data_IF_401603654226
#
_entry.id   IF_401603654226
#
_cell.length_a   1.000
_cell.length_b   1.000
_cell.length_c   1.000
_cell.angle_alpha   90.00
_cell.angle_beta   90.00
_cell.angle_gamma   90.00
#
_symmetry.space_group_name_H-M   'P 1'
#
loop_
_entity.id
_entity.type
_entity.pdbx_description
1 polymer ?
#
# COMPACT_ATOMS: atom_id res chain seq x y z
N UNK A 1 18.30 9.98 -20.02
CA UNK A 1 17.88 10.65 -18.42
C UNK A 1 18.77 9.77 -17.96
N UNK A 2 19.84 10.62 -16.74
CA UNK A 2 20.16 9.81 -15.88
C UNK A 2 19.36 8.97 -14.67
N UNK A 3 19.14 7.86 -14.51
CA UNK A 3 18.17 7.78 -13.76
C UNK A 3 19.00 8.17 -12.09
N UNK A 4 18.22 9.24 -11.35
CA UNK A 4 18.93 9.48 -10.03
C UNK A 4 18.69 8.25 -9.39
N UNK A 5 17.61 7.71 -9.58
CA UNK A 5 17.55 6.13 -8.19
C UNK A 5 18.24 4.98 -9.67
N UNK A 6 19.09 4.43 -8.70
CA UNK A 6 19.65 2.84 -8.89
C UNK A 6 18.71 2.03 -8.71
N UNK A 7 18.67 0.77 -9.33
CA UNK A 7 18.09 -0.54 -8.81
C UNK A 7 17.99 -1.01 -7.13
N UNK A 8 18.76 -0.48 -6.74
CA UNK A 8 19.24 -0.51 -5.17
C UNK A 8 17.81 0.00 -4.46
N UNK A 9 17.97 1.80 -4.91
CA UNK A 9 17.11 2.38 -4.31
C UNK A 9 15.07 1.94 -4.55
N UNK A 10 15.63 1.35 -5.83
CA UNK A 10 13.98 0.65 -6.09
C UNK A 10 13.44 -0.25 -4.72
N UNK A 11 14.48 -1.22 -4.45
CA UNK A 11 14.71 -2.38 -3.79
C UNK A 11 14.32 -1.66 -2.41
N UNK A 12 15.23 -0.78 -1.93
CA UNK A 12 15.09 -0.20 -0.64
C UNK A 12 13.71 0.00 -0.03
N UNK A 13 12.87 1.00 -1.57
CA UNK A 13 11.66 1.37 -1.75
C UNK A 13 10.67 0.44 -1.77
N UNK A 14 10.61 -0.27 -2.28
CA UNK A 14 9.67 -1.58 -2.21
C UNK A 14 9.98 -2.20 -1.01
N UNK A 15 10.82 -2.28 -0.17
CA UNK A 15 11.14 -2.77 1.37
C UNK A 15 10.35 -2.09 2.22
N UNK A 16 10.43 -0.84 2.33
CA UNK A 16 10.13 0.51 2.77
C UNK A 16 8.81 0.40 2.97
N UNK A 17 7.57 0.40 1.80
CA UNK A 17 6.57 0.30 1.95
C UNK A 17 5.97 -0.92 1.89
N UNK A 18 6.26 -2.35 1.99
CA UNK A 18 6.23 -3.21 2.68
C UNK A 18 6.23 -3.07 4.04
N UNK A 19 7.16 -2.68 4.50
CA UNK A 19 7.58 -2.89 5.99
C UNK A 19 6.13 -1.67 6.83
N UNK A 20 5.77 -0.52 5.60
CA UNK A 20 4.60 0.39 6.22
C UNK A 20 3.26 -0.42 6.21
N UNK A 21 2.91 -1.21 5.04
CA UNK A 21 1.89 -2.42 4.54
C UNK A 21 2.15 -3.69 4.50
N UNK A 22 2.69 -4.50 5.77
CA UNK A 22 3.49 -5.56 5.18
C UNK A 22 2.06 -6.83 5.73
N UNK A 23 1.21 -6.80 4.24
CA UNK A 23 0.41 -7.81 4.37
C UNK A 23 1.23 -9.28 3.93
N UNK A 24 0.53 -10.58 4.71
CA UNK A 24 1.11 -11.59 4.42
C UNK A 24 0.74 -12.50 3.46
N UNK A 25 -0.30 -12.16 2.61
CA UNK A 25 -1.02 -12.67 1.27
C UNK A 25 -0.69 -12.23 0.24
N UNK A 26 -0.33 -10.97 0.17
CA UNK A 26 0.36 -9.73 -0.75
C UNK A 26 1.42 -10.44 -1.77
N UNK A 27 1.77 -10.39 -2.98
CA UNK A 27 2.37 -10.93 -3.51
C UNK A 27 3.84 -9.37 -4.02
N UNK A 28 5.22 -9.94 -4.52
CA UNK A 28 5.62 -8.48 -4.46
C UNK A 28 5.10 -7.77 -5.46
N UNK A 29 4.34 -8.28 -6.25
CA UNK A 29 4.18 -7.08 -7.91
C UNK A 29 3.33 -6.03 -7.54
N UNK A 30 2.42 -5.99 -6.18
CA UNK A 30 1.65 -4.68 -6.20
C UNK A 30 2.71 -3.84 -5.21
N UNK A 31 3.69 -4.21 -4.37
CA UNK A 31 4.81 -3.37 -3.80
C UNK A 31 5.44 -2.60 -4.80
N UNK A 32 6.21 -3.26 -5.92
CA UNK A 32 6.98 -2.75 -7.03
C UNK A 32 6.59 -1.73 -7.59
N UNK A 33 4.95 -1.89 -8.09
CA UNK A 33 4.27 -0.84 -8.73
C UNK A 33 3.76 0.00 -7.57
N UNK A 34 4.00 0.15 -6.74
CA UNK A 34 3.87 1.42 -5.75
C UNK A 34 5.06 2.20 -5.56
N UNK A 35 6.05 1.67 -5.56
CA UNK A 35 7.57 2.11 -5.37
C UNK A 35 7.89 2.99 -7.01
N UNK A 36 6.92 1.68 -8.28
CA UNK A 36 7.06 3.13 -9.05
C UNK A 36 6.57 3.99 -9.15
N UNK A 37 5.30 3.66 -8.75
CA UNK A 37 4.53 5.19 -8.80
C UNK A 37 5.15 6.48 -8.17
N UNK A 38 5.69 5.89 -6.75
CA UNK A 38 6.79 6.97 -6.08
C UNK A 38 7.26 7.82 -6.84
N UNK A 39 8.42 6.61 -7.56
CA UNK A 39 9.10 7.11 -8.62
C UNK A 39 8.57 8.51 -9.33
N UNK A 40 7.86 7.90 -10.30
CA UNK A 40 7.28 8.94 -11.13
C UNK A 40 6.53 9.86 -10.69
N UNK A 41 6.39 10.35 -9.25
CA UNK A 41 5.64 10.81 -8.77
C UNK A 41 6.72 12.06 -8.42
N UNK A 42 7.83 11.88 -8.07
CA UNK A 42 9.26 12.14 -7.66
C UNK A 42 9.77 12.85 -8.86
N UNK A 43 9.54 12.12 -9.34
CA UNK A 43 10.11 12.26 -11.17
C UNK A 43 9.50 14.06 -11.49
N UNK A 44 8.26 14.43 -11.34
CA UNK A 44 7.73 15.83 -11.39
C UNK A 44 7.73 16.68 -10.35
N UNK A 45 8.45 15.87 -9.37
CA UNK A 45 8.38 16.90 -7.65
C UNK A 45 10.14 17.04 -7.51
N UNK A 46 10.31 18.03 -8.28
CA UNK A 46 11.96 18.17 -7.42
C UNK A 46 12.35 17.99 -6.01
N UNK A 47 11.70 18.71 -5.16
CA UNK A 47 11.56 18.69 -3.55
C UNK A 47 11.01 17.30 -3.61
N UNK A 48 10.19 16.48 -4.00
CA UNK A 48 10.01 14.89 -3.51
C UNK A 48 11.50 14.55 -3.68
N UNK A 49 11.75 14.65 -5.00
CA UNK A 49 12.94 13.70 -5.53
C UNK A 49 14.66 13.87 -4.45
N UNK A 50 14.43 15.27 -4.56
CA UNK A 50 15.24 15.31 -2.75
C UNK A 50 15.08 14.64 -1.82
N UNK A 51 13.77 14.84 -1.32
CA UNK A 51 13.75 14.28 -0.15
C UNK A 51 13.67 12.09 -0.14
N UNK A 52 13.49 11.89 -1.42
CA UNK A 52 13.06 10.39 -1.60
C UNK A 52 15.04 10.28 -1.90
N UNK A 53 15.99 10.92 -2.10
CA UNK A 53 17.18 10.61 -2.65
C UNK A 53 17.85 10.13 -1.38
N UNK A 54 17.70 11.67 -0.46
CA UNK A 54 18.20 11.39 0.87
C UNK A 54 17.53 10.42 2.04
N UNK A 55 16.77 10.18 1.90
CA UNK A 55 15.98 9.52 2.92
C UNK A 55 16.53 7.94 2.92
N UNK A 56 16.20 7.74 1.29
CA UNK A 56 16.81 5.94 1.01
C UNK A 56 18.51 6.08 1.34
N UNK A 57 19.29 7.06 0.81
CA UNK A 57 21.24 6.74 1.28
C UNK A 57 20.59 6.83 3.04
N UNK A 58 19.58 7.17 3.73
CA UNK A 58 20.16 7.70 5.18
C UNK A 58 19.53 6.21 5.79
N UNK A 59 18.22 5.74 5.26
CA UNK A 59 17.84 4.64 5.34
C UNK A 59 19.23 3.28 4.86
N UNK A 60 19.59 3.41 4.41
CA UNK A 60 20.44 2.37 3.55
C UNK A 60 21.72 2.51 4.73
N UNK A 61 22.09 3.60 5.19
CA UNK A 61 23.44 3.38 6.13
C UNK A 61 22.99 3.34 7.77
N UNK A 62 21.91 3.57 7.86
CA UNK A 62 21.30 3.33 9.81
C UNK A 62 21.65 2.08 10.44
N UNK A 63 22.30 0.75 9.12
CA UNK A 63 22.50 -0.71 9.63
C UNK A 63 23.58 -1.03 9.49
N UNK A 64 24.28 -2.39 9.67
CA UNK A 64 25.33 -2.72 9.13
C UNK A 64 24.80 -3.69 7.65
N UNK A 65 24.09 -3.72 7.28
CA UNK A 65 23.57 -3.91 5.59
C UNK A 65 22.42 -3.09 5.47
N UNK A 66 21.94 -3.24 4.22
CA UNK A 66 21.46 -1.99 3.47
C UNK A 66 19.55 -2.44 3.89
N UNK A 67 19.24 -1.08 3.76
CA UNK A 67 17.48 -1.27 4.34
C UNK A 67 16.58 -2.73 4.01
N UNK A 68 17.03 -2.74 2.65
CA UNK A 68 16.23 -3.97 1.56
C UNK A 68 16.46 -5.08 2.18
N UNK A 69 17.54 -5.55 2.76
CA UNK A 69 18.68 -6.77 3.12
C UNK A 69 17.98 -7.08 5.04
N UNK A 70 16.95 -5.75 5.34
CA UNK A 70 16.57 -6.29 6.73
C UNK A 70 15.45 -7.46 6.50
N UNK A 71 15.82 -7.78 7.99
CA UNK A 71 14.08 -9.08 8.61
C UNK A 71 13.13 -7.78 8.19
N UNK A 72 12.28 -8.06 8.74
CA UNK A 72 11.01 -7.36 8.42
C UNK A 72 10.66 -7.02 9.84
N UNK A 73 10.77 -7.51 11.41
CA UNK A 73 10.47 -6.68 12.43
C UNK A 73 11.62 -5.69 12.58
N UNK A 74 13.03 -5.46 12.10
CA UNK A 74 14.29 -4.68 12.17
C UNK A 74 13.61 -3.12 11.28
N UNK A 75 13.19 -3.71 9.94
CA UNK A 75 12.67 -3.12 8.79
C UNK A 75 11.30 -2.01 9.43
N UNK A 76 10.23 -2.55 10.32
CA UNK A 76 9.56 -1.69 11.03
C UNK A 76 9.94 -1.16 11.95
N UNK A 77 10.73 -1.06 12.91
CA UNK A 77 11.65 -0.70 13.50
C UNK A 77 12.04 0.50 13.50
N UNK A 78 13.18 0.44 12.11
CA UNK A 78 13.62 1.18 11.98
C UNK A 78 12.80 2.69 11.06
N UNK A 79 11.85 1.87 10.36
CA UNK A 79 10.81 2.68 9.49
C UNK A 79 9.81 3.76 10.59
N UNK A 80 9.64 2.62 11.50
CA UNK A 80 9.00 3.88 12.91
C UNK A 80 9.92 4.71 13.53
N UNK A 81 10.91 4.54 13.29
CA UNK A 81 11.69 6.09 14.01
C UNK A 81 11.95 7.25 12.94
N UNK A 82 11.53 6.82 11.73
CA UNK A 82 11.52 7.72 10.31
C UNK A 82 9.92 8.34 10.30
N UNK A 83 9.05 7.66 10.96
CA UNK A 83 7.78 8.17 11.03
C UNK A 83 7.42 9.40 11.19
N UNK A 84 6.56 9.93 10.72
CA UNK A 84 6.04 11.93 10.38
C UNK A 84 6.94 12.43 9.90
N UNK A 85 8.33 11.71 9.52
CA UNK A 85 9.28 12.22 8.37
C UNK A 85 8.71 12.83 7.26
N UNK A 86 9.40 13.89 6.30
CA UNK A 86 8.38 14.07 4.92
C UNK A 86 8.84 13.02 3.96
N UNK A 87 10.20 12.19 4.08
CA UNK A 87 10.31 11.32 3.48
C UNK A 87 8.85 10.18 3.68
N UNK A 88 8.90 9.65 4.41
CA UNK A 88 7.80 8.69 4.90
C UNK A 88 6.49 8.94 4.34
N UNK A 89 6.33 10.14 5.05
CA UNK A 89 4.49 10.33 5.00
C UNK A 89 4.71 10.32 2.98
N UNK A 90 5.26 11.04 2.56
CA UNK A 90 5.77 11.16 0.95
C UNK A 90 5.59 9.61 0.40
N UNK A 91 6.11 8.46 0.78
CA UNK A 91 5.78 7.43 0.56
C UNK A 91 5.18 6.69 0.89
N UNK A 92 3.96 6.70 2.01
CA UNK A 92 2.94 6.17 2.51
C UNK A 92 1.83 6.45 1.55
N UNK A 93 1.61 7.45 1.60
CA UNK A 93 0.51 8.75 0.80
C UNK A 93 0.39 8.35 -0.40
N UNK A 94 1.25 8.09 -1.58
CA UNK A 94 1.56 7.50 -2.53
C UNK A 94 1.18 6.07 -2.83
N UNK A 95 1.67 5.10 -1.81
CA UNK A 95 1.74 3.85 -1.92
C UNK A 95 0.78 3.19 -0.98
N UNK A 96 -0.59 4.00 -0.57
CA UNK A 96 -1.79 3.48 0.26
C UNK A 96 -2.78 3.63 -0.88
N UNK A 97 -2.78 4.99 -1.71
CA UNK A 97 -3.35 4.62 -3.33
C UNK A 97 -3.16 3.41 -4.10
N UNK A 98 -1.93 3.42 -4.26
CA UNK A 98 -1.27 2.22 -5.14
C UNK A 98 -1.49 1.21 -5.19
N UNK A 99 -1.33 0.71 -3.76
CA UNK A 99 -1.41 -1.30 -3.27
C UNK A 99 -3.18 -1.26 -3.34
N UNK A 100 -4.03 -0.38 -3.02
CA UNK A 100 -5.21 -0.63 -2.30
C UNK A 100 -6.06 -0.20 -3.90
N UNK A 101 -5.61 0.45 -5.27
CA UNK A 101 -6.09 0.35 -6.24
C UNK A 101 -6.00 -0.19 -7.59
N UNK A 102 -5.06 -1.74 -6.68
CA UNK A 102 -4.28 -2.76 -7.57
C UNK A 102 -5.07 -3.96 -8.16
N UNK A 103 -5.38 -4.35 -9.32
CA UNK A 103 -5.94 -5.28 -9.60
C UNK A 103 -5.82 -6.56 -8.76
N UNK A 104 -4.46 -6.51 -8.67
CA UNK A 104 -4.06 -8.42 -8.49
C UNK A 104 -4.06 -8.29 -6.76
N UNK A 105 -4.25 -6.86 -5.69
CA UNK A 105 -4.89 -6.67 -4.69
C UNK A 105 -6.31 -7.30 -4.51
N UNK A 106 -7.05 -6.41 -5.40
CA UNK A 106 -8.50 -6.33 -5.47
C UNK A 106 -9.01 -7.93 -5.55
N UNK A 107 -8.38 -8.53 -6.18
CA UNK A 107 -8.23 -10.54 -6.82
C UNK A 107 -8.43 -10.59 -5.14
N UNK A 108 -7.37 -10.80 -4.43
CA UNK A 108 -7.08 -11.03 -3.18
C UNK A 108 -7.64 -10.95 -2.07
N UNK A 109 -8.44 -9.73 -1.93
CA UNK A 109 -9.36 -9.03 -1.47
C UNK A 109 -11.33 -9.57 -1.47
N UNK A 110 -10.89 -9.74 -2.68
CA UNK A 110 -12.63 -10.07 -3.14
C UNK A 110 -13.23 -8.70 -3.78
N UNK A 111 -12.18 -7.74 -3.99
CA UNK A 111 -13.17 -6.44 -4.19
C UNK A 111 -13.39 -6.63 -5.86
N UNK A 112 -14.70 -6.46 -6.48
CA UNK A 112 -14.90 -6.95 -7.70
C UNK A 112 -14.43 -5.69 -8.91
N UNK A 113 -13.74 -4.74 -8.23
CA UNK A 113 -13.39 -3.31 -8.75
C UNK A 113 -14.85 -2.63 -9.27
N UNK A 114 -14.68 -1.25 -9.71
CA UNK A 114 -15.88 -0.38 -9.62
C UNK A 114 -17.27 -1.07 -10.34
N UNK A 115 -17.92 -0.48 -9.80
CA UNK A 115 -19.46 -0.82 -9.78
C UNK A 115 -20.45 0.24 -10.87
N UNK A 116 -19.90 1.21 -11.27
CA UNK A 116 -21.34 2.67 -10.95
C UNK A 116 -20.95 2.48 -12.64
N UNK A 117 -20.21 1.86 -13.57
CA UNK A 117 -20.44 1.57 -14.91
C UNK A 117 -21.54 0.42 -14.96
N UNK A 118 -21.31 -0.54 -14.00
CA UNK A 118 -22.25 -1.65 -14.17
C UNK A 118 -23.35 -1.91 -13.41
N UNK A 119 -23.57 -0.51 -13.18
CA UNK A 119 -25.63 -0.62 -12.20
C UNK A 119 -25.53 -0.84 -10.77
N UNK A 120 -24.22 -0.50 -10.21
CA UNK A 120 -23.82 -0.95 -8.81
C UNK A 120 -23.81 -2.27 -8.47
N UNK A 121 -23.72 -3.03 -7.13
CA UNK A 121 -23.67 -3.91 -6.49
C UNK A 121 -24.47 -4.78 -6.69
N UNK A 122 -25.64 -4.05 -7.04
CA UNK A 122 -26.60 -5.43 -6.26
C UNK A 122 -27.11 -6.28 -7.28
N UNK A 123 -26.67 -7.20 -7.82
CA UNK A 123 -26.37 -8.15 -8.61
C UNK A 123 -25.17 -8.52 -9.20
N UNK A 124 -24.49 -8.10 -8.02
CA UNK A 124 -22.89 -8.24 -8.00
C UNK A 124 -22.44 -8.49 -6.58
N UNK A 125 -22.55 -9.32 -5.58
CA UNK A 125 -21.89 -9.76 -4.25
C UNK A 125 -22.33 -8.29 -3.50
N UNK A 126 -23.38 -7.89 -3.46
CA UNK A 126 -24.28 -6.81 -2.12
C UNK A 126 -24.38 -7.88 -1.04
N UNK A 127 -25.11 -9.04 -1.48
CA UNK A 127 -25.45 -9.78 -0.26
C UNK A 127 -24.71 -11.38 -0.45
N UNK A 128 -23.19 -11.17 -0.96
CA UNK A 128 -22.86 -12.26 -1.04
C UNK A 128 -21.63 -12.66 0.46
N UNK A 129 -22.55 -12.33 1.48
CA UNK A 129 -22.03 -12.44 2.70
C UNK A 129 -22.05 -13.70 3.03
N UNK A 130 -21.12 -14.41 3.57
CA UNK A 130 -20.84 -15.82 3.83
C UNK A 130 -21.02 -15.97 5.49
N UNK A 131 -20.57 -14.50 6.00
CA UNK A 131 -20.38 -14.51 7.70
C UNK A 131 -21.48 -14.28 8.32
N UNK A 132 -22.87 -13.68 7.67
CA UNK A 132 -24.16 -13.45 8.15
C UNK A 132 -25.05 -14.59 7.99
N UNK A 133 -25.75 -14.90 8.55
CA UNK A 133 -27.49 -15.44 8.83
C UNK A 133 -28.02 -14.98 7.85
N UNK A 134 -28.69 -15.50 7.02
CA UNK A 134 -29.80 -15.21 5.92
C UNK A 134 -30.62 -14.05 6.63
N UNK A 135 -30.94 -13.12 6.01
CA UNK A 135 -31.54 -11.68 6.67
C UNK A 135 -33.02 -12.20 7.01
N UNK A 136 -33.82 -12.11 7.85
CA UNK A 136 -34.78 -12.00 7.90
C UNK A 136 -35.44 -11.06 7.12
N UNK A 137 -36.46 -11.92 6.46
CA UNK A 137 -37.32 -10.78 5.49
C UNK A 137 -38.39 -10.20 6.26
N UNK A 138 -38.75 -11.31 7.35
CA UNK A 138 -39.76 -10.69 8.54
C UNK A 138 -39.59 -10.21 9.33
N UNK A 139 -39.93 -8.34 9.93
CA UNK A 139 -39.50 -8.00 10.95
C UNK A 139 -39.97 -8.45 12.08
N UNK A 140 -40.27 -9.22 12.88
CA UNK A 140 -41.38 -9.37 14.52
C UNK A 140 -40.68 -8.49 15.47
N UNK A 141 -40.45 -7.28 15.01
CA UNK A 141 -40.44 -6.23 16.21
C UNK A 141 -41.60 -6.08 16.83
N UNK A 142 -41.94 -6.08 17.80
CA UNK A 142 -43.19 -5.46 18.62
C UNK A 142 -42.91 -3.84 18.34
N UNK A 143 -43.70 -3.22 17.91
CA UNK A 143 -43.95 -1.83 17.88
C UNK A 143 -44.41 -1.45 19.09
N UNK A 144 -42.89 -0.54 20.31
CA UNK A 144 -43.73 -0.21 21.48
C UNK A 144 -44.36 1.03 20.89
N UNK A 145 -45.52 1.41 21.30
CA UNK A 145 -45.97 2.74 21.23
C UNK A 145 -46.15 3.25 22.29
#
# INVERSE_FOLDING_TARGET
MTYLLSRQDHQTLTKVIYAAFPHRTFPQGPYQRAADAVVEQAATNPRMLAQLVQGIAELDTQRDVPFAELDVATAAAVLRGADGSPFVTSIVDSAIVTIYSDPEVWDLLGYEGPSFDKGGYVDRGFDDLDWLPDPQIEYEGQIQR
#
